data_IF_264312260123
#
_entry.id   IF_264312260123
#
_cell.length_a   1.000
_cell.length_b   1.000
_cell.length_c   1.000
_cell.angle_alpha   90.00
_cell.angle_beta   90.00
_cell.angle_gamma   90.00
#
_symmetry.space_group_name_H-M   'P 1'
#
loop_
_entity.id
_entity.type
_entity.pdbx_description
1 polymer ?
#
# COMPACT_ATOMS: atom_id res chain seq x y z
N UNK A 1 -4.00 21.03 1.16
CA UNK A 1 -4.29 19.64 0.61
C UNK A 1 -5.04 19.18 -0.13
N UNK A 2 -4.63 18.80 -1.11
CA UNK A 2 -6.21 18.60 -2.49
C UNK A 2 -6.51 17.44 -2.49
N UNK A 3 -7.93 16.73 -2.26
CA UNK A 3 -8.22 15.23 -2.10
C UNK A 3 -9.92 15.77 -3.29
N UNK A 4 -9.37 14.28 -4.33
CA UNK A 4 -10.05 14.01 -5.25
C UNK A 4 -10.25 12.66 -5.27
N UNK A 5 -12.31 12.30 -5.15
CA UNK A 5 -12.34 11.00 -5.53
C UNK A 5 -11.91 11.10 -7.21
N UNK A 6 -11.85 9.81 -7.69
CA UNK A 6 -11.56 9.48 -9.16
C UNK A 6 -12.10 7.98 -9.38
N UNK A 7 -12.28 7.99 -10.97
CA UNK A 7 -12.96 6.86 -10.93
C UNK A 7 -12.53 5.98 -12.24
N UNK A 8 -12.17 4.72 -11.59
CA UNK A 8 -11.05 4.13 -12.78
C UNK A 8 -12.14 2.55 -13.10
N UNK A 9 -11.68 2.17 -14.28
CA UNK A 9 -11.99 1.41 -14.86
C UNK A 9 -11.89 -0.28 -14.15
N UNK A 10 -10.60 -0.27 -13.46
CA UNK A 10 -10.17 -1.25 -12.74
C UNK A 10 -9.14 -1.17 -11.61
N UNK A 11 -8.81 -1.52 -10.77
CA UNK A 11 -7.92 -1.28 -9.51
C UNK A 11 -6.78 -2.40 -9.88
N UNK A 12 -6.62 -3.40 -10.03
CA UNK A 12 -6.05 -4.49 -10.47
C UNK A 12 -5.61 -4.30 -11.73
N UNK A 13 -4.06 -3.76 -11.81
CA UNK A 13 -3.41 -3.57 -12.78
C UNK A 13 -2.35 -4.57 -12.98
N UNK A 14 -2.28 -5.37 -14.61
CA UNK A 14 -1.56 -6.30 -15.01
C UNK A 14 -0.06 -5.82 -14.88
N UNK A 15 0.98 -6.70 -14.22
CA UNK A 15 2.46 -5.60 -14.14
C UNK A 15 3.30 -6.44 -14.81
N UNK A 16 4.62 -6.09 -15.08
CA UNK A 16 5.51 -6.96 -15.83
C UNK A 16 6.84 -6.79 -14.37
N UNK A 17 6.52 -6.48 -13.20
CA UNK A 17 7.03 -6.03 -12.32
C UNK A 17 7.74 -8.14 -12.02
N UNK A 18 8.82 -8.36 -11.69
CA UNK A 18 9.63 -9.55 -11.67
C UNK A 18 8.89 -10.28 -10.20
N UNK A 19 8.29 -10.05 -9.50
CA UNK A 19 7.46 -9.92 -8.43
C UNK A 19 6.31 -10.38 -7.96
N UNK A 20 5.36 -10.31 -9.17
CA UNK A 20 4.05 -10.09 -9.05
C UNK A 20 3.61 -10.05 -10.33
N UNK A 21 1.97 -10.54 -10.40
CA UNK A 21 1.15 -10.44 -11.59
C UNK A 21 0.44 -9.29 -11.58
N UNK A 22 0.40 -8.61 -10.39
CA UNK A 22 -0.60 -7.22 -10.60
C UNK A 22 -0.08 -6.31 -9.12
N UNK A 23 -0.16 -5.20 -10.20
CA UNK A 23 -0.32 -4.16 -9.08
C UNK A 23 -1.40 -3.61 -8.73
N UNK A 24 -1.25 -3.27 -7.52
CA UNK A 24 -2.38 -2.38 -7.01
C UNK A 24 -2.22 -1.01 -5.64
N UNK A 25 -2.69 0.04 -6.97
CA UNK A 25 -2.67 1.82 -6.05
C UNK A 25 -3.51 1.96 -5.29
N UNK A 26 -4.14 1.91 -4.90
CA UNK A 26 -5.74 2.70 -4.35
C UNK A 26 -5.92 4.17 -4.50
N UNK A 27 -4.42 4.84 -4.53
CA UNK A 27 -4.71 6.13 -4.61
C UNK A 27 -3.52 6.91 -5.56
N UNK A 28 -3.66 7.96 -6.13
CA UNK A 28 -2.63 8.80 -6.77
C UNK A 28 -1.76 9.74 -5.55
N UNK A 29 -0.85 9.93 -5.59
CA UNK A 29 -0.45 10.51 -4.53
C UNK A 29 0.07 9.80 -3.10
N UNK A 30 0.98 10.10 -2.20
CA UNK A 30 1.22 9.72 -1.15
C UNK A 30 1.54 10.85 0.10
N UNK A 31 0.79 10.42 1.03
CA UNK A 31 0.92 11.47 1.92
C UNK A 31 2.66 11.38 3.31
N UNK A 32 3.06 10.16 3.18
CA UNK A 32 4.46 10.00 3.79
C UNK A 32 5.33 10.57 2.59
N UNK A 33 5.46 11.59 2.00
CA UNK A 33 6.10 12.69 1.34
C UNK A 33 7.65 12.32 1.32
N UNK A 34 8.32 11.20 0.90
CA UNK A 34 9.43 10.69 1.31
C UNK A 34 10.04 11.24 0.45
N UNK A 35 11.55 11.98 0.47
CA UNK A 35 12.02 12.92 0.03
C UNK A 35 12.61 11.92 -1.36
N UNK A 36 13.01 10.51 -0.68
CA UNK A 36 13.72 10.33 -2.02
C UNK A 36 12.55 9.46 -2.26
N UNK A 37 11.41 9.62 -2.48
CA UNK A 37 10.38 8.89 -3.38
C UNK A 37 10.53 8.68 -4.64
N UNK A 38 10.80 7.60 -5.12
CA UNK A 38 10.28 7.64 -6.81
C UNK A 38 9.51 7.32 -7.62
N UNK A 39 8.54 7.80 -6.97
CA UNK A 39 6.64 7.49 -7.24
C UNK A 39 6.50 8.80 -7.65
N UNK A 40 7.32 10.00 -7.00
CA UNK A 40 6.99 11.18 -6.86
C UNK A 40 6.50 11.52 -9.15
N UNK A 41 7.29 11.12 -9.75
CA UNK A 41 7.21 10.84 -11.24
C UNK A 41 5.57 10.69 -11.90
N UNK A 42 4.92 9.96 -10.86
CA UNK A 42 3.61 9.90 -11.00
C UNK A 42 2.65 10.95 -11.03
N UNK A 43 3.35 12.34 -10.38
CA UNK A 43 2.81 13.75 -10.79
C UNK A 43 2.36 14.11 -12.15
N UNK A 44 3.23 14.13 -13.07
CA UNK A 44 3.44 14.54 -14.26
C UNK A 44 1.91 13.31 -15.07
N UNK A 45 1.31 12.91 -14.96
CA UNK A 45 0.31 11.98 -15.82
C UNK A 45 -1.15 12.17 -14.74
N UNK A 46 -0.78 13.10 -13.83
CA UNK A 46 -2.06 14.37 -13.26
C UNK A 46 -2.47 15.51 -13.90
N UNK A 47 -3.46 16.35 -13.39
CA UNK A 47 -3.63 17.63 -13.06
C UNK A 47 -3.08 18.47 -12.07
N UNK A 48 -2.28 17.61 -11.48
CA UNK A 48 -2.43 18.50 -9.66
C UNK A 48 -1.24 19.63 -9.87
N UNK A 49 -1.60 20.85 -9.64
CA UNK A 49 -0.52 21.56 -9.59
C UNK A 49 0.57 21.55 -8.51
N UNK A 50 0.00 21.08 -7.51
CA UNK A 50 0.75 20.91 -5.91
C UNK A 50 2.20 20.53 -6.27
N UNK A 51 2.88 20.34 -4.82
CA UNK A 51 3.56 18.79 -4.97
C UNK A 51 3.16 17.70 -4.37
N UNK A 52 4.22 16.78 -4.71
CA UNK A 52 4.14 15.39 -4.37
C UNK A 52 3.71 15.27 -2.88
N UNK A 53 3.06 15.05 -2.59
CA UNK A 53 2.54 14.86 -0.73
C UNK A 53 1.61 15.52 -0.73
N UNK A 54 1.23 16.62 -1.54
CA UNK A 54 0.24 17.57 -0.98
C UNK A 54 -1.27 17.19 -1.49
N UNK A 55 -1.48 16.50 -2.72
CA UNK A 55 -2.23 15.92 -3.18
C UNK A 55 -2.54 14.72 -3.23
N UNK A 56 -3.62 14.40 -3.60
CA UNK A 56 -4.00 12.77 -2.54
C UNK A 56 -5.67 12.59 -4.22
N UNK A 57 -5.38 11.61 -5.28
CA UNK A 57 -6.81 10.96 -5.54
C UNK A 57 -6.90 9.58 -5.13
N UNK A 58 -8.51 9.47 -4.40
CA UNK A 58 -9.06 8.23 -4.21
C UNK A 58 -9.43 7.56 -4.98
N UNK A 59 -8.95 6.18 -5.25
CA UNK A 59 -9.46 5.80 -6.41
C UNK A 59 -11.35 4.79 -6.30
N UNK A 60 -11.96 4.90 -6.88
CA UNK A 60 -13.12 4.41 -7.04
C UNK A 60 -12.93 3.51 -8.07
N UNK A 61 -13.52 2.15 -7.71
CA UNK A 61 -13.75 1.48 -8.78
C UNK A 61 -14.74 0.03 -8.94
N UNK A 62 -15.39 -0.53 -10.15
CA UNK A 62 -16.45 -1.71 -9.56
C UNK A 62 -16.20 -2.54 -9.19
N UNK A 63 -17.18 -3.50 -8.90
CA UNK A 63 -16.94 -5.10 -8.43
C UNK A 63 -16.23 -5.75 -9.06
N UNK A 64 -14.95 -6.41 -8.60
CA UNK A 64 -14.23 -7.01 -9.23
C UNK A 64 -15.47 -8.41 -10.14
N UNK A 65 -15.55 -8.62 -11.21
CA UNK A 65 -16.28 -9.25 -11.71
C UNK A 65 -15.92 -11.00 -11.87
N UNK A 66 -14.52 -11.09 -12.60
CA UNK A 66 -14.17 -12.24 -12.62
C UNK A 66 -12.89 -12.46 -11.57
N UNK A 67 -13.39 -13.01 -10.30
CA UNK A 67 -12.45 -13.52 -9.36
C UNK A 67 -11.42 -14.58 -9.80
N UNK A 68 -11.82 -15.42 -10.52
CA UNK A 68 -11.32 -16.61 -10.80
C UNK A 68 -9.87 -16.64 -11.39
N UNK A 69 -9.82 -15.93 -12.22
CA UNK A 69 -8.36 -15.10 -12.63
C UNK A 69 -7.12 -14.71 -11.29
N UNK A 70 -7.22 -14.65 -10.27
CA UNK A 70 -6.44 -13.94 -9.61
C UNK A 70 -5.75 -15.73 -8.83
N UNK A 71 -6.87 -17.21 -8.93
CA UNK A 71 -5.85 -17.70 -8.03
C UNK A 71 -4.88 -18.17 -8.18
N UNK A 72 -3.89 -18.65 -7.74
CA UNK A 72 -2.12 -19.03 -7.50
C UNK A 72 -1.86 -17.60 -8.56
N UNK A 73 -1.80 -16.63 -8.12
CA UNK A 73 -1.14 -14.92 -8.50
C UNK A 73 -0.42 -14.53 -7.47
N UNK A 74 -0.06 -13.16 -7.82
CA UNK A 74 0.12 -12.24 -6.76
C UNK A 74 -0.05 -11.18 -7.10
N UNK A 75 -0.35 -10.42 -6.21
CA UNK A 75 -0.64 -8.66 -6.19
C UNK A 75 0.31 -7.96 -5.21
N UNK A 76 0.90 -6.83 -5.88
CA UNK A 76 2.18 -5.88 -5.71
C UNK A 76 1.12 -5.03 -4.89
N UNK A 77 1.09 -4.18 -3.58
CA UNK A 77 0.49 -3.16 -2.94
C UNK A 77 1.73 -2.31 -2.61
N UNK A 78 0.94 -1.19 -3.60
CA UNK A 78 2.34 -0.10 -3.25
C UNK A 78 3.35 0.36 -4.04
N UNK A 79 3.49 0.06 -5.59
CA UNK A 79 4.28 0.11 -6.74
C UNK A 79 4.50 1.72 -6.81
N UNK A 80 3.42 2.87 -6.48
CA UNK A 80 3.75 3.66 -6.39
C UNK A 80 2.98 5.19 -5.69
N UNK A 81 2.35 4.08 -5.10
CA UNK A 81 1.67 4.81 -3.39
C UNK A 81 2.21 4.07 -1.95
N UNK A 82 2.07 4.43 -0.87
CA UNK A 82 1.78 3.59 0.20
C UNK A 82 0.16 3.30 0.46
N UNK A 83 -0.63 2.07 0.67
CA UNK A 83 -1.57 1.38 1.00
C UNK A 83 -2.04 1.74 2.31
N UNK A 84 -1.33 2.13 3.13
CA UNK A 84 -1.80 2.57 4.51
C UNK A 84 -1.60 3.92 4.92
N UNK A 85 -1.69 4.41 3.61
CA UNK A 85 -0.96 5.98 3.67
C UNK A 85 -2.55 7.14 5.13
N UNK A 86 -1.95 7.52 5.88
CA UNK A 86 -2.91 8.61 6.60
C UNK A 86 -4.27 8.30 6.60
N UNK A 87 -4.54 9.01 5.13
CA UNK A 87 -5.94 8.69 4.47
C UNK A 87 -6.91 7.68 4.53
N UNK A 88 -6.08 6.71 4.29
CA UNK A 88 -6.72 5.08 4.24
C UNK A 88 -7.38 4.70 5.34
N UNK A 89 -7.15 5.47 6.34
CA UNK A 89 -8.17 5.15 7.98
C UNK A 89 -9.67 5.84 7.94
N UNK A 90 -9.69 6.57 6.78
CA UNK A 90 -11.19 7.32 6.30
C UNK A 90 -11.72 6.91 5.32
N UNK A 91 -10.80 6.71 4.42
CA UNK A 91 -11.04 6.14 2.94
C UNK A 91 -11.33 4.65 2.80
N UNK A 92 -11.02 3.51 3.32
CA UNK A 92 -10.33 2.33 3.53
C UNK A 92 -10.49 1.58 1.74
N UNK A 93 -9.81 2.19 1.10
CA UNK A 93 -9.96 1.73 -0.18
C UNK A 93 -9.35 0.40 -0.47
N UNK A 94 -7.94 0.57 0.25
CA UNK A 94 -6.84 -0.85 0.46
C UNK A 94 -7.91 -2.33 1.27
N UNK A 95 -8.60 -1.59 2.50
CA UNK A 95 -9.67 -2.62 2.82
C UNK A 95 -10.58 -3.42 1.92
N UNK A 96 -11.19 -2.43 1.26
CA UNK A 96 -12.32 -2.60 0.38
C UNK A 96 -11.49 -3.73 -0.81
N UNK A 97 -10.32 -3.58 -1.18
CA UNK A 97 -10.01 -4.22 -2.16
C UNK A 97 -9.60 -5.70 -1.77
N UNK A 98 -8.98 -6.00 -0.24
CA UNK A 98 -8.62 -6.67 0.36
C UNK A 98 -10.51 -7.81 0.38
N UNK A 99 -11.21 -7.16 0.82
CA UNK A 99 -12.93 -7.53 0.85
C UNK A 99 -12.65 -8.15 -0.31
N UNK A 100 -12.36 -7.38 -2.00
CA UNK A 100 -13.02 -8.28 -2.76
C UNK A 100 -12.12 -9.21 -3.55
N UNK A 101 -10.75 -9.36 -2.65
CA UNK A 101 -10.22 -10.22 -2.95
C UNK A 101 -10.37 -11.45 -2.31
N UNK A 102 -10.67 -11.67 -0.76
CA UNK A 102 -10.51 -12.78 0.04
C UNK A 102 -11.73 -14.05 -0.51
N UNK A 103 -10.55 -15.24 -0.18
CA UNK A 103 -11.20 -16.21 -1.45
C UNK A 103 -10.81 -16.55 -2.30
N UNK A 104 -9.75 -15.51 -3.33
CA UNK A 104 -9.74 -16.09 -4.45
C UNK A 104 -8.28 -16.69 -4.83
N UNK A 105 -7.83 -17.10 -3.75
CA UNK A 105 -6.37 -17.55 -3.62
C UNK A 105 -5.29 -16.83 -4.30
N UNK A 106 -5.56 -15.56 -4.39
CA UNK A 106 -4.20 -14.37 -4.26
C UNK A 106 -3.71 -14.39 -3.35
N UNK A 107 -2.21 -14.63 -3.55
CA UNK A 107 -0.91 -13.69 -2.50
C UNK A 107 -0.65 -12.33 -2.59
N UNK A 108 -0.65 -11.97 -1.59
CA UNK A 108 -0.62 -10.43 -1.29
C UNK A 108 1.22 -10.51 -1.22
N UNK A 109 1.74 -9.12 -1.33
CA UNK A 109 3.30 -8.28 -1.53
C UNK A 109 2.80 -7.06 -0.77
N UNK A 110 2.62 -6.64 0.44
CA UNK A 110 2.46 -5.32 0.74
C UNK A 110 3.87 -4.73 1.71
N UNK A 111 3.75 -3.45 0.82
CA UNK A 111 5.03 -2.67 1.52
C UNK A 111 4.71 -1.19 2.38
N UNK A 112 4.76 -0.76 2.95
CA UNK A 112 4.36 0.22 3.96
C UNK A 112 5.23 0.68 4.86
N UNK A 113 4.56 1.73 5.10
CA UNK A 113 5.87 3.29 6.17
C UNK A 113 4.64 3.41 7.19
N UNK A 114 3.46 2.60 7.71
CA UNK A 114 2.42 2.64 8.62
C UNK A 114 2.41 1.69 9.37
N UNK A 115 1.82 1.65 10.68
CA UNK A 115 1.38 0.51 11.81
C UNK A 115 -0.63 0.47 11.56
N UNK A 116 -1.03 1.61 10.28
CA UNK A 116 -2.82 1.21 10.39
C UNK A 116 -3.32 0.07 9.72
N UNK A 117 -2.19 -0.82 8.87
CA UNK A 117 -1.75 -2.16 8.40
C UNK A 117 -2.58 -3.35 9.51
N UNK A 118 -2.08 -3.30 10.99
CA UNK A 118 -2.55 -3.89 12.08
C UNK A 118 -4.12 -3.63 11.60
N UNK A 119 -4.76 -2.65 11.79
CA UNK A 119 -6.69 -3.23 11.40
C UNK A 119 -7.02 -4.34 10.65
N UNK A 120 -5.65 -4.65 9.50
CA UNK A 120 -6.23 -5.50 8.26
C UNK A 120 -5.80 -7.03 8.83
N UNK A 121 -5.16 -6.95 9.82
CA UNK A 121 -4.01 -8.60 10.16
C UNK A 121 -4.91 -9.53 9.93
N UNK A 122 -6.05 -9.63 10.66
CA UNK A 122 -6.68 -10.77 10.37
C UNK A 122 -7.16 -10.94 8.76
N UNK A 123 -7.63 -9.97 7.85
CA UNK A 123 -8.08 -10.55 6.63
C UNK A 123 -6.76 -10.78 6.00
N UNK A 124 -5.91 -10.01 5.74
CA UNK A 124 -4.60 -10.18 5.69
C UNK A 124 -4.02 -11.53 5.98
N UNK A 125 -4.15 -12.10 6.75
CA UNK A 125 -3.53 -13.74 7.35
C UNK A 125 -4.71 -14.63 6.69
N UNK A 126 -5.92 -14.33 6.28
CA UNK A 126 -6.50 -14.96 5.48
C UNK A 126 -6.54 -15.21 3.84
N UNK A 127 -4.83 -14.50 3.58
CA UNK A 127 -4.79 -14.77 2.45
C UNK A 127 -3.38 -15.96 2.13
N UNK A 128 -3.31 -16.76 1.35
CA UNK A 128 -2.13 -18.07 0.90
C UNK A 128 -1.13 -17.00 1.14
N UNK A 129 0.52 -17.38 1.71
CA UNK A 129 1.77 -17.14 1.55
C UNK A 129 1.68 -15.46 1.07
N UNK A 130 0.57 -14.91 2.10
CA UNK A 130 1.18 -12.98 2.05
C UNK A 130 2.30 -13.05 2.53
N UNK A 131 2.93 -11.79 2.43
CA UNK A 131 3.95 -11.09 2.67
C UNK A 131 4.02 -9.46 2.64
N UNK A 132 4.22 -9.11 3.97
CA UNK A 132 4.40 -7.34 4.52
C UNK A 132 5.68 -7.31 4.80
N UNK A 133 6.10 -5.67 4.19
CA UNK A 133 7.48 -4.91 3.97
C UNK A 133 7.36 -4.10 4.95
N UNK A 134 8.08 -3.81 5.59
CA UNK A 134 8.09 -2.32 5.99
C UNK A 134 9.16 -1.66 6.31
N UNK A 135 9.31 -0.57 4.82
CA UNK A 135 10.44 0.43 4.87
C UNK A 135 10.76 1.00 6.06
N UNK A 136 12.04 1.04 6.66
CA UNK A 136 13.00 1.35 7.93
C UNK A 136 13.96 1.28 7.03
N UNK A 137 14.66 2.44 6.68
CA UNK A 137 15.87 3.18 5.99
C UNK A 137 17.40 3.45 6.78
N UNK A 138 16.55 3.59 8.06
CA UNK A 138 17.27 4.22 9.49
C UNK A 138 16.81 3.94 10.52
N UNK A 139 17.82 3.82 12.05
CA UNK A 139 17.23 3.80 13.26
C UNK A 139 17.33 5.07 14.20
N UNK A 140 17.40 5.45 13.25
CA UNK A 140 18.01 6.87 14.05
C UNK A 140 16.58 8.21 13.57
N UNK A 141 15.68 8.16 14.58
CA UNK A 141 13.99 8.64 14.33
C UNK A 141 14.19 10.47 14.31
N UNK A 142 15.14 10.82 14.04
CA UNK A 142 15.50 12.34 14.17
C UNK A 142 15.41 12.42 12.34
N UNK A 143 16.71 11.94 12.21
CA UNK A 143 17.14 11.87 10.87
C UNK A 143 15.87 10.85 9.77
N UNK A 144 14.96 10.17 10.51
CA UNK A 144 13.44 9.37 9.79
C UNK A 144 12.35 10.37 9.23
N UNK A 145 12.64 11.42 10.40
CA UNK A 145 11.12 12.45 10.41
C UNK A 145 11.83 13.81 9.53
N UNK A 146 12.71 13.77 9.00
CA UNK A 146 13.40 14.52 7.72
C UNK A 146 13.06 14.07 6.53
N UNK A 147 13.53 12.51 6.50
CA UNK A 147 13.12 11.90 5.65
C UNK A 147 11.75 11.43 4.99
N UNK A 148 10.75 10.92 5.69
CA UNK A 148 8.95 10.92 5.61
C UNK A 148 8.60 11.38 6.53
N UNK A 149 7.08 11.12 6.69
CA UNK A 149 6.14 11.70 7.10
C UNK A 149 4.95 10.27 7.50
N UNK A 150 5.86 9.28 7.69
CA UNK A 150 5.41 7.98 8.01
C UNK A 150 5.46 7.77 9.70
N UNK A 151 4.74 6.85 10.07
CA UNK A 151 5.01 6.97 11.47
C UNK A 151 6.39 6.26 12.26
N UNK A 152 6.74 6.31 13.56
CA UNK A 152 8.19 6.27 13.95
C UNK A 152 8.37 4.85 13.79
N UNK A 153 9.76 4.67 13.77
CA UNK A 153 10.41 3.51 13.62
C UNK A 153 10.30 2.57 14.78
N UNK A 154 10.06 2.89 15.88
CA UNK A 154 9.10 1.67 16.91
C UNK A 154 7.70 1.79 16.78
N UNK A 155 7.23 2.11 16.05
CA UNK A 155 5.45 1.53 15.49
C UNK A 155 5.92 0.99 14.23
N UNK A 156 6.45 1.15 13.45
CA UNK A 156 6.61 0.04 12.63
C UNK A 156 7.21 -1.29 12.84
N UNK A 157 8.05 -1.00 13.53
CA UNK A 157 8.91 -2.64 14.19
C UNK A 157 7.54 -3.41 14.73
N UNK A 158 6.82 -2.46 15.80
CA UNK A 158 5.66 -3.31 16.48
C UNK A 158 4.70 -3.73 15.88
N UNK A 159 4.28 -2.88 14.85
CA UNK A 159 3.74 -3.45 13.55
C UNK A 159 4.48 -4.79 13.12
N UNK A 160 5.32 -4.62 12.51
CA UNK A 160 5.94 -5.83 12.28
C UNK A 160 5.59 -7.12 13.00
N UNK A 161 6.20 -6.80 14.01
CA UNK A 161 6.32 -8.28 15.23
C UNK A 161 4.85 -8.48 15.10
N UNK A 162 3.69 -7.78 14.96
CA UNK A 162 3.05 -8.31 15.28
C UNK A 162 2.28 -9.66 14.16
N UNK A 163 2.71 -8.47 12.98
CA UNK A 163 1.91 -9.49 11.63
C UNK A 163 3.04 -10.85 11.78
N UNK A 164 4.74 -10.78 12.10
CA UNK A 164 5.53 -11.89 12.44
C UNK A 164 4.56 -13.28 13.72
N UNK A 165 4.81 -12.27 14.47
CA UNK A 165 3.85 -13.25 15.32
C UNK A 165 2.37 -14.05 15.39
N UNK A 166 1.72 -13.53 14.51
CA UNK A 166 0.94 -13.39 13.68
C UNK A 166 1.14 -14.68 12.44
N UNK A 167 2.10 -14.89 12.37
CA UNK A 167 2.24 -16.49 11.04
C UNK A 167 2.36 -15.70 9.95
N UNK A 168 2.09 -14.50 9.56
CA UNK A 168 2.58 -13.64 8.38
C UNK A 168 4.31 -13.60 7.60
N UNK A 169 4.64 -13.45 6.80
CA UNK A 169 6.10 -13.39 6.16
C UNK A 169 6.31 -11.79 6.44
N UNK A 170 7.28 -11.80 7.24
CA UNK A 170 8.05 -10.22 7.43
C UNK A 170 9.21 -9.66 6.64
N UNK A 171 8.90 -8.38 6.28
CA UNK A 171 10.40 -7.98 5.96
C UNK A 171 10.81 -6.47 6.19
N UNK A 172 12.33 -6.44 6.25
CA UNK A 172 12.47 -5.07 6.04
C UNK A 172 12.95 -4.48 4.82
N UNK A 173 12.82 -3.34 4.12
CA UNK A 173 12.94 -2.82 3.28
C UNK A 173 13.96 -1.70 3.67
N UNK A 174 14.84 -1.91 2.85
CA UNK A 174 16.15 -0.79 3.35
C UNK A 174 16.54 0.22 2.14
#
# INVERSE_FOLDING_TARGET
MNIKEVDVKEIMTRTNLPVSDFAVNPYVGCLHACKYCYASFMKRFTNHPEPWGEFLDVKNWPAIKDRGQFRDKEAFFSSVTDPYQPHEAKFQRTRKILEQLQGTGIRLSISTKSDLILRDLDLIKSFPGSRVSWSINTLDEDFRKEMDHGVSIERRLEAMRQFYEAGIETTCFI
#
